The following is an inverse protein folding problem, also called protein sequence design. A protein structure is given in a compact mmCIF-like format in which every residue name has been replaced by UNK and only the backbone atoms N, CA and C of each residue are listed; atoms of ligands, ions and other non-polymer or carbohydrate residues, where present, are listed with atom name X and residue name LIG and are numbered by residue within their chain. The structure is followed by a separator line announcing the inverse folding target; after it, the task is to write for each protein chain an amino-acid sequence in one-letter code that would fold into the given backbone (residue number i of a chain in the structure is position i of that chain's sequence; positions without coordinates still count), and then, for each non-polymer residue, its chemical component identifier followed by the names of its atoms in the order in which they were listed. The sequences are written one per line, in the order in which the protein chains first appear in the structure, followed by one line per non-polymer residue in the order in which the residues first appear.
data_IF_142982232517
#
_entry.id   IF_142982232517
#
_cell.length_a   1.000
_cell.length_b   1.000
_cell.length_c   1.000
_cell.angle_alpha   90.00
_cell.angle_beta   90.00
_cell.angle_gamma   90.00
#
_symmetry.space_group_name_H-M   'P 1'
#
loop_
_entity.id
_entity.type
_entity.pdbx_description
1 polymer ?
#
# COMPACT_ATOMS: atom_id res chain seq x y z
N UNK A 1 -26.17 56.67 14.26
CA UNK A 1 -24.67 55.96 13.42
C UNK A 1 -24.62 54.57 14.30
N UNK A 2 -25.18 54.41 15.47
CA UNK A 2 -24.35 53.43 16.65
C UNK A 2 -24.87 52.32 16.46
N UNK A 3 -25.80 52.10 15.53
CA UNK A 3 -26.25 50.38 15.98
C UNK A 3 -26.02 49.53 14.39
N UNK A 4 -24.60 49.91 13.36
CA UNK A 4 -24.25 49.22 12.34
C UNK A 4 -23.02 47.90 12.59
N UNK A 5 -22.73 48.22 14.02
CA UNK A 5 -21.12 47.70 14.25
C UNK A 5 -21.32 46.65 15.04
N UNK A 6 -22.92 46.24 15.56
CA UNK A 6 -22.75 44.77 16.34
C UNK A 6 -23.24 43.71 15.73
N UNK A 7 -23.15 44.03 14.29
CA UNK A 7 -23.13 42.16 13.25
C UNK A 7 -21.47 41.51 13.71
N UNK A 8 -20.69 41.97 14.17
CA UNK A 8 -19.28 41.35 14.31
C UNK A 8 -19.92 39.62 14.03
N UNK A 9 -19.95 38.93 13.61
CA UNK A 9 -20.11 37.52 13.53
C UNK A 9 -19.27 37.36 14.06
N UNK A 10 -18.78 36.39 14.68
CA UNK A 10 -17.26 35.71 15.22
C UNK A 10 -17.35 34.68 14.31
N UNK A 11 -15.79 34.40 13.99
CA UNK A 11 -15.34 33.80 13.29
C UNK A 11 -15.51 32.54 13.08
N UNK A 12 -15.71 32.17 14.59
CA UNK A 12 -15.95 30.67 15.34
C UNK A 12 -17.97 30.61 14.53
N UNK A 13 -18.38 31.53 14.48
CA UNK A 13 -19.50 31.21 13.51
C UNK A 13 -19.65 31.43 12.30
N UNK A 14 -18.92 31.56 11.18
CA UNK A 14 -18.52 31.60 9.96
C UNK A 14 -17.79 30.09 9.62
N UNK A 15 -17.01 29.62 10.30
CA UNK A 15 -16.35 28.77 10.19
C UNK A 15 -17.81 27.27 10.82
N UNK A 16 -18.60 27.35 11.76
CA UNK A 16 -19.03 26.21 11.96
C UNK A 16 -20.48 26.39 10.77
N UNK A 17 -20.74 27.58 10.23
CA UNK A 17 -21.78 27.87 9.45
C UNK A 17 -21.01 26.98 7.78
N UNK A 18 -19.69 27.29 7.61
CA UNK A 18 -19.18 26.80 6.37
C UNK A 18 -19.25 25.01 6.53
N UNK A 19 -19.02 24.65 7.76
CA UNK A 19 -18.74 23.65 8.07
C UNK A 19 -20.67 22.53 8.11
N UNK A 20 -21.75 22.84 8.28
CA UNK A 20 -22.65 23.08 7.95
C UNK A 20 -23.13 22.78 6.45
N UNK A 21 -22.91 24.45 5.71
CA UNK A 21 -22.80 23.89 4.42
C UNK A 21 -22.22 23.08 3.43
N UNK A 22 -20.86 22.87 3.67
CA UNK A 22 -19.88 21.59 2.84
C UNK A 22 -20.90 20.44 2.99
N UNK A 23 -21.42 20.19 5.17
CA UNK A 23 -21.65 18.68 4.85
C UNK A 23 -23.08 18.78 4.11
N UNK A 24 -24.18 19.33 3.83
CA UNK A 24 -25.23 19.64 3.16
C UNK A 24 -25.43 19.17 1.71
N UNK A 25 -24.11 20.20 1.38
CA UNK A 25 -23.39 19.85 -0.15
C UNK A 25 -22.97 18.51 -0.29
N UNK A 26 -21.86 17.91 0.14
CA UNK A 26 -21.95 16.61 0.02
C UNK A 26 -22.56 15.64 0.47
N UNK A 27 -24.09 15.80 1.53
CA UNK A 27 -25.08 14.66 1.20
C UNK A 27 -25.62 15.10 0.03
N UNK A 28 -25.54 16.20 -0.54
CA UNK A 28 -26.53 16.28 -1.92
C UNK A 28 -25.90 15.44 -3.10
N UNK A 29 -24.75 15.36 -3.15
CA UNK A 29 -24.07 15.11 -4.13
C UNK A 29 -24.03 13.31 -3.69
N UNK A 30 -23.81 13.32 -2.65
CA UNK A 30 -23.84 11.57 -2.58
C UNK A 30 -25.53 11.25 -3.20
N UNK A 31 -26.06 11.66 -2.77
CA UNK A 31 -27.87 11.52 -2.91
C UNK A 31 -27.80 11.14 -4.66
N UNK A 32 -27.18 12.45 -5.32
CA UNK A 32 -27.63 12.45 -6.64
C UNK A 32 -26.43 11.41 -7.20
N UNK A 33 -25.13 11.44 -6.98
CA UNK A 33 -24.12 10.31 -6.97
C UNK A 33 -24.60 8.48 -7.27
N UNK A 34 -25.64 8.34 -6.18
CA UNK A 34 -25.73 7.07 -6.35
C UNK A 34 -26.93 6.93 -6.84
N UNK A 35 -27.96 8.40 -6.73
CA UNK A 35 -28.91 8.09 -7.98
C UNK A 35 -28.75 7.34 -9.39
N UNK A 36 -28.10 8.12 -9.65
CA UNK A 36 -27.00 8.07 -11.20
C UNK A 36 -26.82 6.63 -11.32
N UNK A 37 -26.02 5.95 -10.37
CA UNK A 37 -25.44 4.79 -10.53
C UNK A 37 -26.26 3.54 -10.31
N UNK A 38 -27.88 3.96 -9.47
CA UNK A 38 -28.83 2.77 -9.36
C UNK A 38 -29.47 2.97 -10.91
N UNK A 39 -29.30 4.15 -11.12
CA UNK A 39 -30.36 4.20 -12.70
C UNK A 39 -29.42 2.97 -13.95
N UNK A 40 -28.10 3.25 -13.71
CA UNK A 40 -27.34 2.90 -14.50
C UNK A 40 -26.80 1.28 -14.28
N UNK A 41 -27.47 1.06 -13.15
CA UNK A 41 -27.26 -0.34 -13.16
C UNK A 41 -28.28 -1.10 -13.32
N UNK A 42 -29.64 -0.56 -13.35
CA UNK A 42 -30.90 -1.00 -13.39
C UNK A 42 -30.55 -1.12 -14.77
N UNK A 43 -29.72 -0.56 -16.21
CA UNK A 43 -29.64 -0.88 -17.35
C UNK A 43 -29.23 -1.89 -17.81
N UNK A 44 -30.11 -2.50 -18.20
CA UNK A 44 -29.40 -4.22 -19.08
C UNK A 44 -28.31 -4.07 -19.89
N UNK A 45 -28.51 -3.22 -20.80
CA UNK A 45 -27.49 -2.18 -22.09
C UNK A 45 -26.06 -2.00 -21.07
N UNK A 46 -25.69 -1.69 -19.87
CA UNK A 46 -25.02 -1.05 -19.04
C UNK A 46 -24.29 -2.32 -18.58
N UNK A 47 -22.55 -2.35 -19.06
CA UNK A 47 -21.49 -3.24 -18.43
C UNK A 47 -21.53 -2.77 -17.16
N UNK A 48 -21.68 -4.10 -16.49
CA UNK A 48 -21.36 -3.82 -14.81
C UNK A 48 -19.80 -3.45 -14.15
N UNK A 49 -19.04 -3.62 -15.22
CA UNK A 49 -17.40 -3.13 -15.09
C UNK A 49 -17.24 -1.68 -14.83
N UNK A 50 -18.10 -1.34 -15.85
CA UNK A 50 -18.41 -0.09 -16.25
C UNK A 50 -18.70 1.04 -15.21
N UNK A 51 -19.93 0.21 -14.86
CA UNK A 51 -21.27 0.54 -13.58
C UNK A 51 -19.84 0.74 -12.34
N UNK A 52 -19.29 -0.40 -11.98
CA UNK A 52 -18.33 -0.66 -10.62
C UNK A 52 -17.30 0.87 -11.20
N UNK A 53 -16.60 0.90 -11.66
CA UNK A 53 -15.72 1.98 -12.12
C UNK A 53 -16.62 3.23 -12.14
N UNK A 54 -17.62 3.55 -12.51
CA UNK A 54 -18.15 5.21 -11.88
C UNK A 54 -18.48 4.67 -10.36
N UNK A 55 -18.79 3.71 -10.16
CA UNK A 55 -19.38 3.96 -8.32
C UNK A 55 -17.72 4.13 -7.87
N UNK A 56 -16.50 3.27 -8.27
CA UNK A 56 -15.44 3.77 -7.63
C UNK A 56 -15.17 5.59 -7.61
N UNK A 57 -15.36 5.71 -9.02
CA UNK A 57 -14.82 7.63 -9.26
C UNK A 57 -15.78 8.08 -8.53
N UNK A 58 -16.97 7.65 -8.10
CA UNK A 58 -17.54 8.32 -7.01
C UNK A 58 -17.30 8.93 -6.04
N UNK A 59 -16.81 7.78 -5.59
CA UNK A 59 -16.61 7.57 -4.12
C UNK A 59 -15.16 8.04 -4.24
N UNK A 60 -14.32 8.18 -4.98
CA UNK A 60 -12.79 8.85 -4.69
C UNK A 60 -13.60 11.06 -4.30
N UNK A 61 -14.03 11.21 -5.49
CA UNK A 61 -14.71 12.63 -5.72
C UNK A 61 -15.15 12.49 -4.16
N UNK A 62 -16.22 11.93 -3.69
CA UNK A 62 -17.08 12.43 -2.28
C UNK A 62 -15.87 12.36 -1.20
N UNK A 63 -14.61 11.10 -1.50
CA UNK A 63 -13.52 11.54 -0.32
C UNK A 63 -12.96 12.57 -0.28
N UNK A 64 -12.61 13.08 -1.57
CA UNK A 64 -11.59 14.14 -2.24
C UNK A 64 -12.30 15.35 -1.42
N UNK A 65 -13.41 15.47 -1.68
CA UNK A 65 -14.32 16.53 -0.92
C UNK A 65 -14.83 16.57 0.25
N UNK A 66 -15.22 15.07 1.27
CA UNK A 66 -14.94 14.85 2.60
C UNK A 66 -13.65 15.74 3.02
N UNK A 67 -12.66 14.58 2.57
CA UNK A 67 -11.14 15.17 2.70
C UNK A 67 -10.77 16.54 2.71
N UNK A 68 -10.61 16.65 3.70
CA UNK A 68 -9.79 18.10 4.55
C UNK A 68 -8.98 19.29 3.39
N UNK A 69 -9.63 19.91 3.75
CA UNK A 69 -8.48 21.34 3.93
C UNK A 69 -7.01 21.13 4.07
N UNK A 70 -6.46 20.64 2.69
CA UNK A 70 -4.78 20.48 2.95
C UNK A 70 -4.29 21.21 3.89
N UNK A 71 -4.01 20.79 5.28
CA UNK A 71 -3.75 21.03 6.53
C UNK A 71 -2.34 21.41 6.78
N UNK A 72 -2.11 22.55 6.03
CA UNK A 72 -1.44 23.92 6.40
C UNK A 72 -0.67 23.85 7.52
N UNK A 73 0.01 23.04 8.02
CA UNK A 73 0.55 22.73 9.19
C UNK A 73 1.54 23.81 9.60
N UNK A 74 1.46 24.68 10.54
CA UNK A 74 2.49 25.47 11.18
C UNK A 74 3.78 24.45 11.37
N UNK A 75 4.73 25.18 11.71
CA UNK A 75 5.83 24.95 11.59
C UNK A 75 6.08 24.54 13.13
N UNK A 76 5.64 25.22 13.86
CA UNK A 76 5.33 25.05 15.55
C UNK A 76 4.81 23.44 16.00
N UNK A 77 3.59 23.18 15.71
CA UNK A 77 3.35 21.59 14.51
C UNK A 77 4.19 20.82 14.23
N UNK A 78 4.77 21.07 13.30
CA UNK A 78 5.59 20.11 12.68
C UNK A 78 6.91 20.22 13.48
N UNK A 79 7.37 20.87 14.18
CA UNK A 79 8.48 21.03 14.99
C UNK A 79 8.27 19.54 15.88
N UNK A 80 6.51 19.80 16.65
CA UNK A 80 6.42 19.35 17.71
C UNK A 80 5.98 17.84 17.43
N UNK A 81 5.66 17.34 16.24
CA UNK A 81 5.52 16.03 15.64
C UNK A 81 6.89 15.20 15.23
N UNK A 82 8.13 16.27 14.59
CA UNK A 82 9.33 15.46 14.45
C UNK A 82 9.69 15.37 15.49
N UNK A 83 10.09 16.26 16.69
CA UNK A 83 10.54 15.88 17.95
C UNK A 83 9.91 14.44 18.88
N UNK A 84 8.19 14.41 18.87
CA UNK A 84 8.09 12.65 19.25
C UNK A 84 8.53 11.75 18.12
N UNK A 85 8.76 11.98 16.81
CA UNK A 85 9.18 11.18 15.99
C UNK A 85 10.91 10.51 16.56
N UNK A 86 11.20 11.44 16.83
CA UNK A 86 12.33 11.10 16.78
C UNK A 86 12.91 10.49 18.24
N UNK A 87 12.58 10.73 19.53
CA UNK A 87 11.98 10.29 20.85
C UNK A 87 11.72 8.45 20.36
N UNK A 88 10.48 8.58 19.52
CA UNK A 88 10.57 6.98 19.33
C UNK A 88 11.46 6.27 19.05
N UNK A 89 11.94 7.22 17.58
CA UNK A 89 12.83 6.19 16.26
C UNK A 89 13.79 5.93 17.80
N UNK A 90 14.23 7.02 18.78
CA UNK A 90 15.69 6.35 19.75
C UNK A 90 14.94 5.63 20.79
N UNK A 91 13.86 5.63 21.54
CA UNK A 91 13.08 4.62 22.13
C UNK A 91 13.49 3.06 21.66
N UNK A 92 12.99 3.29 19.93
CA UNK A 92 13.07 1.74 19.19
C UNK A 92 14.28 1.05 19.13
N UNK A 93 14.98 1.72 19.27
CA UNK A 93 16.21 1.79 18.24
C UNK A 93 17.43 0.70 18.79
N UNK A 94 16.91 -0.77 18.30
CA UNK A 94 17.90 -2.04 19.64
C UNK A 94 19.29 -1.81 18.10
N UNK A 95 19.20 -1.84 17.05
CA UNK A 95 19.96 -2.91 16.09
C UNK A 95 20.62 -1.46 15.12
N UNK A 96 20.20 -0.18 15.43
CA UNK A 96 20.66 0.69 14.32
C UNK A 96 19.74 1.26 13.37
N UNK A 97 18.56 -0.06 13.06
CA UNK A 97 17.77 0.10 12.29
C UNK A 97 16.48 0.55 12.47
N UNK A 98 15.96 1.74 12.19
CA UNK A 98 15.27 2.56 12.90
C UNK A 98 13.53 2.57 11.51
N UNK A 99 13.82 2.07 10.42
CA UNK A 99 12.71 1.69 9.21
C UNK A 99 12.65 0.25 8.87
N UNK A 100 12.21 -0.31 7.97
CA UNK A 100 12.12 -1.30 7.23
C UNK A 100 13.10 -2.36 7.36
N UNK A 101 13.07 -3.07 7.91
CA UNK A 101 15.07 -4.08 7.59
C UNK A 101 14.94 -4.15 6.10
N UNK A 102 16.31 -4.49 5.46
CA UNK A 102 16.05 -5.03 4.24
C UNK A 102 17.10 -6.47 4.46
N UNK A 103 17.19 -6.89 5.46
CA UNK A 103 17.90 -8.55 5.82
C UNK A 103 19.57 -8.15 5.03
N UNK A 104 20.05 -7.36 4.65
CA UNK A 104 21.48 -7.14 4.02
C UNK A 104 21.87 -5.91 5.63
N UNK A 105 23.13 -6.55 6.33
CA UNK A 105 23.38 -6.25 7.30
C UNK A 105 24.10 -4.30 6.89
N UNK A 106 25.11 -4.45 5.85
CA UNK A 106 25.64 -3.30 5.08
C UNK A 106 24.41 -2.03 4.69
N UNK A 107 23.55 -2.81 3.95
CA UNK A 107 22.49 -1.55 3.68
C UNK A 107 21.77 -1.10 4.55
N UNK A 108 21.48 -2.08 5.46
CA UNK A 108 20.72 -1.40 6.45
C UNK A 108 21.71 -0.65 7.84
N UNK A 109 22.66 -0.85 7.84
CA UNK A 109 23.67 0.24 8.10
C UNK A 109 23.88 1.62 7.77
N UNK A 110 23.86 1.48 6.10
CA UNK A 110 23.71 2.59 5.44
C UNK A 110 22.32 3.21 5.53
N UNK A 111 21.20 2.67 5.27
CA UNK A 111 20.24 3.44 5.23
C UNK A 111 19.36 3.52 6.18
N UNK A 112 19.98 2.69 7.50
CA UNK A 112 18.90 2.42 8.88
C UNK A 112 17.60 1.94 8.59
N UNK A 113 17.64 1.21 7.42
CA UNK A 113 16.46 0.65 6.99
C UNK A 113 15.21 1.64 6.18
N UNK A 114 14.55 1.18 5.32
CA UNK A 114 14.14 1.93 4.26
C UNK A 114 12.16 2.41 5.46
N UNK A 115 12.27 4.04 5.13
CA UNK A 115 11.62 4.93 5.43
C UNK A 115 10.18 5.11 5.22
N UNK A 116 9.24 4.97 6.16
CA UNK A 116 7.69 4.94 5.57
C UNK A 116 7.79 6.22 4.55
N UNK A 117 7.27 5.95 3.27
CA UNK A 117 7.04 7.25 2.17
C UNK A 117 7.91 7.06 1.31
N UNK A 118 8.73 6.32 1.74
CA UNK A 118 10.02 6.52 -0.02
C UNK A 118 10.01 5.55 -0.45
N UNK A 119 10.33 6.12 -1.95
CA UNK A 119 10.26 4.90 -3.30
C UNK A 119 11.71 4.90 -2.97
N UNK A 120 11.38 3.80 -3.60
CA UNK A 120 12.78 2.81 -3.94
C UNK A 120 12.55 2.33 -5.34
N UNK A 121 13.91 2.77 -5.83
CA UNK A 121 13.82 2.11 -7.29
C UNK A 121 14.94 0.88 -7.15
N UNK A 122 15.06 0.09 -7.65
CA UNK A 122 15.98 -1.47 -7.92
C UNK A 122 16.08 -1.20 -9.64
N UNK A 123 17.25 -1.09 -9.97
CA UNK A 123 17.87 -1.14 -11.34
C UNK A 123 18.79 -2.22 -11.39
N UNK A 124 18.64 -2.76 -12.76
CA UNK A 124 19.97 -3.95 -12.75
C UNK A 124 19.77 -4.46 -14.20
N UNK A 125 20.89 -4.85 -15.07
CA UNK A 125 20.46 -5.78 -15.98
C UNK A 125 20.23 -6.80 -15.75
N UNK A 126 19.54 -7.24 -16.93
CA UNK A 126 19.13 -8.73 -17.19
C UNK A 126 19.81 -9.61 -16.26
N UNK A 127 19.19 -10.86 -16.40
CA UNK A 127 19.73 -11.59 -15.52
C UNK A 127 20.84 -11.45 -14.48
N UNK A 128 20.89 -10.36 -13.84
CA UNK A 128 21.63 -10.13 -12.47
C UNK A 128 21.13 -10.18 -10.95
N UNK A 129 20.18 -10.78 -11.15
CA UNK A 129 18.67 -11.01 -9.95
C UNK A 129 18.02 -9.92 -9.17
N UNK A 130 17.70 -8.92 -9.98
CA UNK A 130 16.49 -7.95 -9.51
C UNK A 130 15.22 -8.23 -8.82
N UNK A 131 14.69 -9.33 -9.74
CA UNK A 131 13.47 -10.31 -9.01
C UNK A 131 13.91 -10.69 -7.63
N UNK A 132 15.13 -11.99 -7.69
CA UNK A 132 15.14 -12.45 -6.17
C UNK A 132 15.69 -11.38 -5.40
N UNK A 133 16.49 -10.29 -5.90
CA UNK A 133 16.90 -9.46 -4.45
C UNK A 133 15.38 -8.91 -3.84
N UNK A 134 14.33 -8.54 -4.94
CA UNK A 134 13.11 -7.83 -4.27
C UNK A 134 12.15 -9.03 -3.79
N UNK A 135 11.92 -10.04 -4.11
CA UNK A 135 11.79 -11.08 -3.51
C UNK A 135 12.18 -11.63 -1.71
N UNK A 136 13.55 -11.42 -1.64
CA UNK A 136 14.17 -11.33 -0.48
C UNK A 136 13.63 -10.06 0.31
N UNK A 137 13.78 -8.85 -0.06
CA UNK A 137 13.15 -7.79 0.35
C UNK A 137 11.55 -7.91 1.11
N UNK A 138 11.15 -8.68 0.21
CA UNK A 138 9.37 -8.78 0.56
C UNK A 138 9.41 -9.69 1.50
N UNK A 139 10.20 -11.08 1.75
CA UNK A 139 10.30 -12.20 2.56
C UNK A 139 10.65 -11.43 4.03
N UNK A 140 12.13 -11.14 4.13
CA UNK A 140 12.62 -10.35 5.19
C UNK A 140 11.19 -9.55 5.54
N UNK A 141 11.07 -8.06 4.80
CA UNK A 141 9.85 -6.84 5.99
C UNK A 141 8.57 -8.42 6.62
N UNK A 142 8.03 -9.54 5.35
CA UNK A 142 6.98 -9.81 5.83
C UNK A 142 7.93 -10.90 7.41
N UNK A 143 9.03 -11.51 7.17
CA UNK A 143 9.28 -12.22 8.81
C UNK A 143 9.14 -11.45 9.86
N UNK A 144 9.75 -9.92 9.73
CA UNK A 144 9.71 -8.71 11.04
C UNK A 144 7.83 -8.39 10.72
N UNK A 145 6.68 -8.98 10.36
CA UNK A 145 5.58 -8.68 10.55
C UNK A 145 5.18 -7.78 9.59
N UNK A 146 5.68 -6.77 8.84
CA UNK A 146 5.13 -6.42 7.98
C UNK A 146 3.85 -6.58 6.96
N UNK A 147 3.00 -6.35 6.81
CA UNK A 147 1.85 -6.73 5.45
C UNK A 147 2.69 -6.22 4.13
N UNK A 148 2.60 -7.04 2.60
CA UNK A 148 3.44 -6.72 2.02
C UNK A 148 2.76 -7.24 0.84
N UNK A 149 1.94 -6.17 -0.23
CA UNK A 149 1.91 -6.53 -1.54
C UNK A 149 2.85 -6.70 -2.66
N UNK A 150 2.76 -7.67 -3.50
CA UNK A 150 3.80 -7.76 -4.33
C UNK A 150 2.86 -7.87 -5.80
N UNK A 151 3.14 -6.47 -6.78
CA UNK A 151 2.31 -6.84 -8.07
C UNK A 151 3.41 -6.32 -8.71
N UNK A 152 3.00 -8.14 -9.86
CA UNK A 152 3.73 -9.00 -10.60
C UNK A 152 3.41 -8.74 -12.05
N UNK A 153 3.50 -7.80 -13.23
CA UNK A 153 3.61 -7.64 -14.33
C UNK A 153 4.01 -8.37 -15.30
N UNK A 154 5.57 -8.89 -14.72
CA UNK A 154 6.22 -9.67 -15.99
C UNK A 154 6.48 -11.21 -15.54
N UNK A 155 5.82 -11.76 -14.75
CA UNK A 155 5.87 -12.50 -13.99
C UNK A 155 4.51 -13.72 -13.09
N UNK A 156 3.77 -14.41 -13.67
CA UNK A 156 2.80 -15.38 -12.56
C UNK A 156 3.22 -15.79 -11.56
N UNK A 157 2.71 -15.58 -10.44
CA UNK A 157 2.39 -15.80 -9.28
C UNK A 157 3.08 -17.20 -8.55
N UNK A 158 2.58 -18.21 -9.51
CA UNK A 158 3.78 -19.36 -9.23
C UNK A 158 4.69 -19.59 -9.62
N UNK A 159 5.46 -18.87 -10.55
CA UNK A 159 6.65 -18.53 -10.92
C UNK A 159 7.54 -17.98 -9.70
N UNK A 160 7.03 -16.84 -9.11
CA UNK A 160 7.39 -16.37 -7.72
C UNK A 160 7.62 -17.20 -6.16
N UNK A 161 6.30 -18.25 -6.26
CA UNK A 161 6.26 -19.23 -5.46
C UNK A 161 7.22 -19.96 -5.66
N UNK A 162 7.98 -20.73 -6.75
CA UNK A 162 8.61 -21.23 -7.24
C UNK A 162 9.86 -20.61 -6.48
N UNK A 163 10.31 -19.35 -7.20
CA UNK A 163 11.69 -18.60 -6.68
C UNK A 163 11.89 -18.83 -5.19
N UNK A 164 10.75 -18.08 -4.00
CA UNK A 164 10.51 -18.29 -2.73
C UNK A 164 10.61 -19.57 -2.36
N UNK A 165 10.32 -20.90 -3.17
CA UNK A 165 10.66 -22.36 -2.42
C UNK A 165 11.70 -22.52 -2.52
N UNK A 166 12.31 -22.42 -3.52
CA UNK A 166 14.11 -22.47 -4.01
C UNK A 166 14.94 -22.20 -3.21
N UNK A 167 14.53 -20.23 -2.64
CA UNK A 167 15.42 -19.48 -1.38
C UNK A 167 15.18 -20.03 -0.03
N UNK A 168 14.21 -20.66 -0.05
CA UNK A 168 14.16 -20.85 1.59
C UNK A 168 14.18 -22.41 2.03
N UNK A 169 14.77 -23.40 0.59
CA UNK A 169 15.32 -24.94 0.65
C UNK A 169 16.57 -24.69 0.57
N UNK A 170 17.45 -25.84 0.62
CA UNK A 170 19.01 -26.05 1.20
C UNK A 170 19.06 -27.27 0.04
N UNK A 171 19.42 -27.22 -1.09
CA UNK A 171 19.74 -28.76 -1.81
C UNK A 171 18.83 -28.94 -2.59
N UNK A 172 17.43 -28.37 -2.87
CA UNK A 172 16.53 -28.40 -4.12
C UNK A 172 17.01 -28.17 -5.53
N UNK A 173 17.28 -28.91 -6.50
CA UNK A 173 17.96 -28.53 -7.20
C UNK A 173 16.73 -28.10 -7.92
N UNK A 174 16.88 -26.36 -8.88
CA UNK A 174 15.92 -25.61 -9.34
C UNK A 174 15.45 -26.50 -10.89
N UNK A 175 16.33 -26.89 -11.80
CA UNK A 175 16.17 -28.10 -12.94
C UNK A 175 14.93 -29.37 -11.97
N UNK A 176 15.39 -29.83 -11.16
CA UNK A 176 14.23 -30.96 -10.78
C UNK A 176 13.02 -30.38 -10.54
N UNK A 177 12.76 -29.31 -9.94
CA UNK A 177 11.72 -28.52 -9.69
C UNK A 177 10.96 -28.23 -11.14
N UNK A 178 11.47 -27.50 -11.67
CA UNK A 178 10.89 -27.45 -13.65
C UNK A 178 10.80 -28.71 -14.11
N UNK A 179 11.07 -29.60 -14.19
CA UNK A 179 11.07 -30.73 -14.55
C UNK A 179 9.97 -31.60 -14.05
N UNK A 180 9.73 -31.53 -12.89
CA UNK A 180 9.05 -32.12 -11.91
C UNK A 180 9.53 -33.76 -11.16
N UNK A 181 10.66 -33.85 -11.75
CA UNK A 181 11.75 -34.71 -11.23
C UNK A 181 12.13 -34.44 -9.52
N UNK A 182 11.47 -34.00 -8.84
CA UNK A 182 12.04 -34.11 -7.53
C UNK A 182 11.94 -35.75 -6.64
N UNK A 183 13.14 -35.71 -6.01
CA UNK A 183 13.36 -36.81 -4.96
C UNK A 183 12.68 -36.58 -3.65
N UNK A 184 12.09 -38.06 -2.92
CA UNK A 184 11.33 -37.79 -1.82
C UNK A 184 11.46 -36.99 -1.06
N UNK A 185 13.10 -36.55 -0.63
CA UNK A 185 13.45 -35.82 0.12
C UNK A 185 13.40 -33.83 0.07
N UNK A 186 13.50 -33.96 -1.41
CA UNK A 186 13.72 -32.41 -2.27
C UNK A 186 12.19 -32.40 -2.03
N UNK A 187 11.01 -33.25 -2.04
CA UNK A 187 9.46 -33.27 -1.90
C UNK A 187 9.76 -32.62 -0.81
N UNK A 188 10.02 -32.93 0.57
CA UNK A 188 9.70 -33.07 2.02
C UNK A 188 10.27 -31.88 2.22
N UNK A 189 11.46 -31.69 1.64
CA UNK A 189 11.79 -30.28 1.94
C UNK A 189 11.13 -28.98 1.21
N UNK A 190 10.25 -28.89 0.31
CA UNK A 190 9.75 -27.98 -0.37
C UNK A 190 8.19 -27.65 0.70
N UNK A 191 7.77 -28.48 0.88
CA UNK A 191 6.56 -28.92 1.70
C UNK A 191 6.87 -28.15 3.22
N UNK A 192 7.80 -28.81 3.63
CA UNK A 192 8.37 -27.86 4.68
C UNK A 192 8.48 -26.09 4.80
N UNK A 193 9.02 -26.06 3.69
CA UNK A 193 9.46 -24.33 3.07
C UNK A 193 7.81 -24.13 3.19
N UNK A 194 7.38 -24.56 2.13
CA UNK A 194 5.73 -24.26 1.36
C UNK A 194 5.01 -23.93 3.10
N UNK A 195 5.05 -24.52 3.93
CA UNK A 195 4.18 -24.25 4.75
C UNK A 195 4.88 -23.09 5.83
N UNK A 196 5.89 -22.92 6.05
CA UNK A 196 6.74 -21.60 6.69
C UNK A 196 6.30 -20.56 6.09
N UNK A 197 6.07 -20.34 4.48
CA UNK A 197 6.01 -19.11 3.34
C UNK A 197 4.57 -19.16 3.91
N UNK A 198 3.62 -19.86 3.77
CA UNK A 198 2.16 -19.73 4.03
C UNK A 198 2.02 -18.94 4.78
N UNK A 199 2.46 -18.53 6.12
CA UNK A 199 2.12 -18.26 7.23
C UNK A 199 2.69 -16.71 7.19
N UNK A 200 3.62 -16.17 5.94
CA UNK A 200 3.85 -14.76 6.05
C UNK A 200 2.96 -13.56 4.99
N UNK A 201 2.66 -12.52 5.44
CA UNK A 201 1.43 -11.85 5.50
C UNK A 201 1.98 -11.28 3.79
N UNK A 202 2.24 -12.17 2.85
CA UNK A 202 2.13 -11.24 1.16
C UNK A 202 1.11 -11.70 0.46
N UNK A 203 0.98 -10.94 -0.11
CA UNK A 203 -0.27 -11.01 -0.93
C UNK A 203 0.68 -10.47 -2.59
N UNK A 204 0.04 -11.06 -3.26
CA UNK A 204 0.41 -11.61 -4.98
C UNK A 204 -0.76 -11.11 -5.84
N UNK A 205 -0.42 -9.74 -7.01
CA UNK A 205 -1.59 -9.45 -7.73
C UNK A 205 -0.34 -9.70 -8.61
N UNK A 206 -1.04 -10.93 -10.03
CA UNK A 206 -0.13 -10.68 -11.16
C UNK A 206 -1.35 -10.94 -12.43
N UNK A 207 -2.37 -10.24 -12.00
CA UNK A 207 -3.32 -9.72 -12.87
C UNK A 207 -2.84 -8.89 -14.06
N UNK A 208 -2.24 -8.99 -15.08
CA UNK A 208 -2.02 -7.92 -16.45
C UNK A 208 -3.24 -7.08 -16.35
N UNK A 209 -2.59 -5.48 -15.90
CA UNK A 209 -3.61 -4.73 -16.09
C UNK A 209 -3.51 -4.25 -17.23
N UNK A 210 -4.70 -4.89 -18.16
CA UNK A 210 -4.87 -4.20 -19.54
C UNK A 210 -4.63 -2.52 -19.76
N UNK A 211 -4.26 -2.40 -19.66
CA UNK A 211 -4.51 -0.65 -20.21
C UNK A 211 -5.24 -0.06 -21.57
N UNK A 212 -5.75 -1.01 -21.87
CA UNK A 212 -7.11 -0.67 -23.32
C UNK A 212 -8.35 0.08 -22.97
N UNK A 213 -7.89 1.31 -22.31
CA UNK A 213 -9.19 2.61 -22.80
C UNK A 213 -7.93 4.03 -22.51
#
# INVERSE_FOLDING_TARGET
LGDVYKRQVSSAHLEYHARILKQKYIRRETILGFHKLLALAADETTDIDDTLADAHSLLDRLEKECGTTEHLRSMLQLMEDTIKLIEVRTASNKNGVTGLPTGFTDLDRLTCGWQAGDMIVIAARPAVGKTAFALHLARTAASAGYHIAVYSLEMQGERLGDRWLLAATTGVNPDHLLSGQLTPSELRQIHEASTELSHLPIHIDDNPVSYTH
#
